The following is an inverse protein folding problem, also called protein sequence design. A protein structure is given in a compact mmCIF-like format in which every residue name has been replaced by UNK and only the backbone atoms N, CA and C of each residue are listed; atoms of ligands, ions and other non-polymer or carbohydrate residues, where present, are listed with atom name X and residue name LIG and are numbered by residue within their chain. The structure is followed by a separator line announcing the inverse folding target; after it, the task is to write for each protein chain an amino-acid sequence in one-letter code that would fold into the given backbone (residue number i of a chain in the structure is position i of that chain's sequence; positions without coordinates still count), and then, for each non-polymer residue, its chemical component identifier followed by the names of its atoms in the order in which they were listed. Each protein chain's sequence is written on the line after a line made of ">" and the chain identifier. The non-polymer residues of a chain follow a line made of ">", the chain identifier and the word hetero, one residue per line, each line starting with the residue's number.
data_IF_309972794208
#
_entry.id   IF_309972794208
#
_cell.length_a   1.000
_cell.length_b   1.000
_cell.length_c   1.000
_cell.angle_alpha   90.00
_cell.angle_beta   90.00
_cell.angle_gamma   90.00
#
_symmetry.space_group_name_H-M   'P 1'
#
loop_
_entity.id
_entity.type
_entity.pdbx_description
1 polymer ?
#
# COMPACT_ATOMS: atom_id res chain seq x y z
N UNK A 1 -31.36 27.96 -52.59
CA UNK A 1 -29.83 26.71 -52.24
C UNK A 1 -29.58 26.37 -50.59
N UNK A 2 -29.89 25.49 -50.34
CA UNK A 2 -29.49 24.86 -49.19
C UNK A 2 -29.10 23.82 -48.83
N UNK A 3 -27.98 23.33 -48.98
CA UNK A 3 -27.49 22.23 -48.58
C UNK A 3 -27.64 21.54 -47.72
N UNK A 4 -28.50 20.31 -47.33
CA UNK A 4 -28.51 19.74 -46.21
C UNK A 4 -27.14 18.86 -45.96
N UNK A 5 -26.64 19.38 -44.87
CA UNK A 5 -25.72 18.26 -44.61
C UNK A 5 -25.93 17.06 -43.88
N UNK A 6 -25.14 15.96 -44.56
CA UNK A 6 -25.64 14.53 -44.10
C UNK A 6 -24.57 14.45 -42.62
N UNK A 7 -25.72 14.06 -41.77
CA UNK A 7 -24.85 13.98 -40.63
C UNK A 7 -24.77 12.59 -40.86
N UNK A 8 -22.94 11.48 -40.18
CA UNK A 8 -23.13 10.26 -40.53
C UNK A 8 -24.25 9.57 -39.56
N UNK A 9 -24.84 8.45 -40.30
CA UNK A 9 -25.47 7.40 -39.14
C UNK A 9 -24.78 7.30 -37.88
N UNK A 10 -25.27 6.92 -36.58
CA UNK A 10 -24.65 6.19 -35.62
C UNK A 10 -24.16 4.38 -36.36
N UNK A 11 -23.42 3.81 -36.07
CA UNK A 11 -22.45 2.63 -36.53
C UNK A 11 -23.22 1.42 -35.51
N UNK A 12 -24.34 0.87 -35.99
CA UNK A 12 -25.44 -0.02 -35.38
C UNK A 12 -24.68 -1.35 -35.37
N UNK A 13 -23.85 -1.60 -34.11
CA UNK A 13 -23.85 -3.09 -34.13
C UNK A 13 -24.06 -3.87 -33.75
N UNK A 14 -24.18 -5.18 -35.24
CA UNK A 14 -25.44 -6.23 -34.75
C UNK A 14 -24.69 -7.07 -34.10
N UNK A 15 -25.15 -7.49 -32.95
CA UNK A 15 -24.15 -8.46 -32.25
C UNK A 15 -23.51 -9.63 -32.52
N UNK A 16 -23.91 -10.36 -33.44
CA UNK A 16 -23.88 -12.12 -34.28
C UNK A 16 -22.80 -12.26 -35.24
N UNK A 17 -21.36 -11.56 -35.61
CA UNK A 17 -20.45 -11.92 -36.03
C UNK A 17 -19.39 -10.83 -36.18
N UNK A 18 -19.37 -10.42 -34.92
CA UNK A 18 -17.61 -9.16 -34.66
C UNK A 18 -16.51 -10.09 -34.85
N UNK A 19 -15.75 -9.67 -35.90
CA UNK A 19 -14.14 -10.65 -36.03
C UNK A 19 -13.61 -10.41 -35.05
N UNK A 20 -13.01 -11.02 -34.48
CA UNK A 20 -11.54 -10.46 -33.35
C UNK A 20 -10.71 -9.31 -33.69
N UNK A 21 -10.47 -9.16 -34.89
CA UNK A 21 -9.71 -7.44 -35.42
C UNK A 21 -10.79 -6.07 -35.07
N UNK A 22 -12.06 -6.77 -35.19
CA UNK A 22 -13.21 -5.65 -35.08
C UNK A 22 -13.69 -5.27 -33.57
N UNK A 23 -13.65 -6.34 -32.74
CA UNK A 23 -14.06 -5.72 -31.39
C UNK A 23 -12.37 -4.92 -31.08
N UNK A 24 -11.30 -5.49 -31.26
CA UNK A 24 -9.57 -5.10 -30.94
C UNK A 24 -9.94 -3.19 -30.98
N UNK A 25 -10.30 -3.06 -32.54
CA UNK A 25 -10.45 -1.27 -32.76
C UNK A 25 -11.95 -0.57 -32.18
N UNK A 26 -13.14 -1.49 -31.77
CA UNK A 26 -13.77 -0.72 -31.20
C UNK A 26 -13.38 -0.67 -29.60
N UNK A 27 -12.34 -1.48 -28.94
CA UNK A 27 -12.18 -1.13 -27.36
C UNK A 27 -10.73 0.03 -27.73
N UNK A 28 -10.24 0.19 -28.63
CA UNK A 28 -9.05 1.07 -29.05
C UNK A 28 -10.04 2.71 -28.88
N UNK A 29 -11.46 3.06 -29.77
CA UNK A 29 -12.17 3.56 -29.79
C UNK A 29 -12.70 4.17 -28.24
N UNK A 30 -13.45 2.89 -27.53
CA UNK A 30 -13.96 3.08 -26.55
C UNK A 30 -12.82 3.84 -25.66
N UNK A 31 -11.87 3.05 -25.59
CA UNK A 31 -10.66 3.75 -24.58
C UNK A 31 -10.31 5.37 -24.73
N UNK A 32 -9.89 5.55 -26.04
CA UNK A 32 -10.06 7.61 -26.11
C UNK A 32 -11.07 7.99 -25.44
N UNK A 33 -12.66 7.45 -25.64
CA UNK A 33 -12.99 8.05 -25.19
C UNK A 33 -13.14 8.22 -23.41
N UNK A 34 -12.92 7.15 -22.83
CA UNK A 34 -13.15 6.95 -21.65
C UNK A 34 -11.59 7.73 -21.33
N UNK A 35 -10.65 7.83 -21.76
CA UNK A 35 -9.70 9.04 -21.36
C UNK A 35 -10.30 10.43 -21.82
N UNK A 36 -11.04 11.06 -23.07
CA UNK A 36 -11.80 12.21 -22.60
C UNK A 36 -12.91 12.27 -21.57
N UNK A 37 -13.18 11.26 -21.07
CA UNK A 37 -14.35 11.91 -19.85
C UNK A 37 -13.51 11.78 -18.50
N UNK A 38 -12.12 11.53 -18.32
CA UNK A 38 -11.31 11.50 -17.47
C UNK A 38 -11.67 10.02 -16.36
N UNK A 39 -12.08 9.34 -16.87
CA UNK A 39 -12.38 7.77 -16.09
C UNK A 39 -11.01 6.75 -16.47
N UNK A 40 -10.53 6.61 -17.24
CA UNK A 40 -9.78 5.99 -18.11
C UNK A 40 -8.90 5.01 -17.15
N UNK A 41 -8.58 5.17 -16.30
CA UNK A 41 -8.12 4.50 -14.93
C UNK A 41 -8.67 3.08 -14.64
N UNK A 42 -9.97 3.68 -14.47
CA UNK A 42 -11.14 2.26 -14.26
C UNK A 42 -11.54 1.88 -15.35
N UNK A 43 -11.88 2.37 -16.27
CA UNK A 43 -12.78 1.78 -17.60
C UNK A 43 -12.17 1.09 -18.16
N UNK A 44 -11.15 1.72 -18.53
CA UNK A 44 -10.20 0.77 -19.61
C UNK A 44 -9.67 -0.56 -19.01
N UNK A 45 -9.20 -0.71 -17.71
CA UNK A 45 -8.32 -1.25 -17.20
C UNK A 45 -9.69 -2.89 -17.21
N UNK A 46 -10.64 -2.39 -16.75
CA UNK A 46 -12.24 -3.55 -16.47
C UNK A 46 -12.27 -3.62 -17.95
N UNK A 47 -12.71 -2.70 -18.61
CA UNK A 47 -13.12 -3.09 -20.44
C UNK A 47 -12.21 -4.40 -21.01
N UNK A 48 -11.11 -4.09 -20.72
CA UNK A 48 -9.76 -5.49 -21.21
C UNK A 48 -10.08 -6.41 -20.59
N UNK A 49 -9.84 -6.33 -19.02
CA UNK A 49 -10.11 -7.37 -18.43
C UNK A 49 -11.35 -8.21 -18.20
N UNK A 50 -12.37 -7.91 -18.42
CA UNK A 50 -13.66 -8.35 -18.96
C UNK A 50 -13.70 -9.12 -20.26
N UNK A 51 -12.90 -8.15 -21.34
CA UNK A 51 -12.77 -8.90 -22.31
C UNK A 51 -11.84 -10.51 -22.74
N UNK A 52 -10.98 -10.43 -21.34
CA UNK A 52 -10.37 -11.38 -21.34
C UNK A 52 -8.60 -10.69 -22.10
N UNK A 53 -8.47 -9.76 -22.77
CA UNK A 53 -7.63 -9.31 -23.19
C UNK A 53 -6.67 -8.58 -22.31
N UNK A 54 -5.75 -9.62 -21.88
CA UNK A 54 -4.53 -9.42 -20.60
C UNK A 54 -3.38 -8.97 -21.67
N UNK A 55 -3.44 -9.14 -22.62
CA UNK A 55 -2.03 -8.32 -24.01
C UNK A 55 -2.23 -6.46 -23.87
N UNK A 56 -3.41 -6.59 -24.12
CA UNK A 56 -3.51 -5.28 -24.26
C UNK A 56 -3.56 -4.11 -23.03
N UNK A 57 -4.03 -5.08 -21.77
CA UNK A 57 -4.68 -4.51 -20.34
C UNK A 57 -2.71 -4.23 -20.06
N UNK A 58 -2.21 -5.38 -20.55
CA UNK A 58 -0.55 -4.98 -20.02
C UNK A 58 0.07 -4.02 -20.55
N UNK A 59 0.17 -3.92 -21.71
CA UNK A 59 0.71 -2.74 -22.62
C UNK A 59 -0.06 -1.24 -22.28
N UNK A 60 -1.50 -1.19 -21.93
CA UNK A 60 -1.99 -0.11 -21.39
C UNK A 60 -1.54 0.03 -19.83
N UNK A 61 -1.24 -0.61 -18.98
CA UNK A 61 -0.32 -0.35 -17.67
C UNK A 61 0.84 -0.28 -17.98
N UNK A 62 1.57 -0.53 -18.85
CA UNK A 62 3.22 0.04 -19.07
C UNK A 62 3.13 1.44 -19.58
N UNK A 63 1.92 1.94 -20.56
CA UNK A 63 1.73 3.18 -21.18
C UNK A 63 1.11 4.06 -20.25
N UNK A 64 0.39 4.12 -19.10
CA UNK A 64 -0.25 4.69 -18.47
C UNK A 64 -0.15 4.27 -16.88
N UNK A 65 1.73 4.83 -15.90
CA UNK A 65 2.39 4.59 -15.26
C UNK A 65 1.74 5.40 -13.72
N UNK A 66 0.14 5.64 -13.81
CA UNK A 66 -0.52 6.42 -12.25
C UNK A 66 -0.86 5.52 -11.52
N UNK A 67 -0.52 6.69 -10.44
CA UNK A 67 -0.16 5.51 -9.28
C UNK A 67 -1.65 4.68 -8.62
N UNK A 68 -2.90 5.21 -8.63
CA UNK A 68 -3.93 4.60 -8.82
C UNK A 68 -4.29 3.67 -9.78
N UNK A 69 -4.08 3.43 -11.13
CA UNK A 69 -4.31 2.34 -12.06
C UNK A 69 -2.52 1.42 -11.90
N UNK A 70 -1.63 1.39 -11.39
CA UNK A 70 -0.97 0.66 -10.55
C UNK A 70 -1.60 -0.50 -9.24
N UNK A 71 -1.67 0.68 -8.45
CA UNK A 71 -2.06 0.09 -7.25
C UNK A 71 -3.53 -1.04 -7.57
N UNK A 72 -4.16 -1.13 -8.25
CA UNK A 72 -5.19 -1.10 -8.91
C UNK A 72 -4.74 -3.21 -9.57
N UNK A 73 -3.20 -2.78 -10.33
CA UNK A 73 -3.49 -4.14 -11.23
C UNK A 73 -2.13 -4.58 -10.49
N UNK A 74 -1.44 -4.48 -9.62
CA UNK A 74 -1.13 -4.56 -8.18
C UNK A 74 -2.07 -5.38 -7.24
N UNK A 75 -3.08 -5.10 -7.23
CA UNK A 75 -3.88 -6.23 -6.39
C UNK A 75 -4.55 -6.87 -7.02
N UNK A 76 -4.68 -6.93 -8.70
CA UNK A 76 -5.04 -7.60 -9.20
C UNK A 76 -3.60 -8.99 -9.61
N UNK A 77 -2.71 -8.60 -9.97
CA UNK A 77 -1.40 -9.31 -9.82
C UNK A 77 -1.72 -10.57 -8.51
N UNK A 78 -1.74 -9.69 -7.76
CA UNK A 78 -1.78 -10.57 -5.84
C UNK A 78 -2.78 -11.58 -5.89
N UNK A 79 -4.42 -11.23 -6.67
CA UNK A 79 -5.48 -12.22 -6.53
C UNK A 79 -5.08 -13.35 -7.41
N UNK A 80 -4.47 -13.26 -8.51
CA UNK A 80 -3.74 -14.18 -9.16
C UNK A 80 -2.50 -14.72 -8.79
N UNK A 81 -2.30 -14.74 -7.63
CA UNK A 81 -0.75 -15.31 -6.50
C UNK A 81 0.64 -14.64 -7.46
N UNK A 82 0.62 -13.92 -8.18
CA UNK A 82 2.00 -13.37 -8.66
C UNK A 82 2.13 -12.21 -7.76
N UNK A 83 2.96 -12.89 -6.90
CA UNK A 83 3.90 -11.76 -5.74
C UNK A 83 5.03 -11.30 -6.37
N UNK A 84 5.70 -11.67 -7.46
CA UNK A 84 6.99 -11.01 -7.01
C UNK A 84 6.91 -9.75 -8.43
N UNK A 85 5.62 -10.15 -9.70
CA UNK A 85 5.40 -8.98 -10.16
C UNK A 85 4.12 -7.75 -9.23
N UNK A 86 3.65 -8.21 -8.67
CA UNK A 86 2.60 -7.14 -7.83
C UNK A 86 3.38 -6.84 -6.82
N UNK A 87 4.86 -7.03 -6.53
CA UNK A 87 5.48 -6.55 -5.71
C UNK A 87 6.10 -5.03 -6.38
N UNK A 88 7.01 -5.55 -7.83
CA UNK A 88 7.22 -4.73 -8.17
C UNK A 88 6.51 -3.72 -9.14
N UNK A 89 4.98 -3.75 -9.59
CA UNK A 89 4.18 -2.69 -9.50
C UNK A 89 3.96 -2.02 -8.49
N UNK A 90 4.14 -2.51 -7.10
CA UNK A 90 3.35 -1.99 -6.16
C UNK A 90 4.65 -0.45 -5.60
N UNK A 91 6.33 -1.39 -5.82
CA UNK A 91 7.12 0.08 -5.99
C UNK A 91 7.00 1.10 -6.87
N UNK A 92 6.63 0.66 -7.86
CA UNK A 92 6.63 1.80 -9.18
C UNK A 92 5.09 3.02 -8.86
N UNK A 93 4.53 1.88 -8.54
CA UNK A 93 2.86 2.86 -7.78
C UNK A 93 3.82 3.81 -6.17
N UNK A 94 4.65 3.69 -5.90
CA UNK A 94 5.29 4.14 -4.89
C UNK A 94 4.10 3.66 -3.03
N UNK A 95 3.71 2.81 -3.41
CA UNK A 95 2.57 1.87 -2.14
C UNK A 95 3.54 1.16 -1.47
N UNK A 96 4.39 1.91 -0.88
CA UNK A 96 5.17 1.53 0.42
C UNK A 96 4.63 0.35 1.39
N UNK A 97 3.25 0.52 1.72
CA UNK A 97 2.45 -0.35 2.96
C UNK A 97 2.08 -1.80 2.02
N UNK A 98 2.05 -1.63 1.19
CA UNK A 98 1.97 -3.00 0.08
C UNK A 98 2.94 -3.69 0.01
N UNK A 99 4.23 -2.81 -0.46
CA UNK A 99 5.35 -3.65 -0.36
C UNK A 99 5.52 -4.17 1.10
N UNK A 100 5.94 -3.63 1.72
CA UNK A 100 6.42 -4.44 3.21
C UNK A 100 5.33 -4.83 3.81
N UNK A 101 4.02 -5.58 3.13
CA UNK A 101 2.82 -6.09 3.64
C UNK A 101 3.29 -7.36 2.69
N UNK A 102 4.08 -7.41 2.00
CA UNK A 102 4.35 -8.44 0.92
C UNK A 102 5.24 -9.16 1.55
N UNK A 103 6.71 -8.15 1.95
CA UNK A 103 7.77 -8.87 2.28
C UNK A 103 7.40 -9.38 3.80
N UNK A 104 6.56 -8.56 4.79
CA UNK A 104 6.22 -9.70 5.81
C UNK A 104 5.63 -10.85 5.63
N UNK A 105 4.83 -11.14 4.48
CA UNK A 105 3.65 -12.35 4.12
C UNK A 105 4.92 -13.07 3.70
N UNK A 106 6.19 -12.68 3.04
CA UNK A 106 7.29 -13.42 3.01
C UNK A 106 8.49 -13.75 4.00
N UNK A 107 8.42 -13.71 5.10
CA UNK A 107 8.74 -13.97 6.18
C UNK A 107 10.03 -12.82 5.98
N UNK A 108 10.14 -11.92 4.83
CA UNK A 108 11.28 -11.06 4.69
C UNK A 108 11.52 -9.90 5.75
N UNK A 109 11.63 -9.59 7.04
CA UNK A 109 11.24 -8.45 7.60
C UNK A 109 12.98 -7.50 7.24
N UNK A 110 13.81 -8.00 6.68
CA UNK A 110 15.16 -7.36 6.76
C UNK A 110 14.63 -6.02 5.76
N UNK A 111 14.19 -7.24 3.99
CA UNK A 111 13.33 -5.85 3.44
C UNK A 111 12.32 -4.97 3.91
N UNK A 112 11.56 -5.40 4.66
CA UNK A 112 10.24 -4.28 5.46
C UNK A 112 10.74 -3.41 6.08
N UNK A 113 12.33 -3.75 6.90
CA UNK A 113 12.77 -2.73 7.90
C UNK A 113 13.42 -1.71 7.00
N UNK A 114 14.34 -2.15 5.80
CA UNK A 114 14.80 -0.93 4.69
C UNK A 114 14.10 -0.20 3.94
N UNK A 115 12.81 -0.78 3.52
CA UNK A 115 11.63 -0.06 3.19
C UNK A 115 10.69 0.77 3.85
N UNK A 116 10.64 0.50 5.32
CA UNK A 116 10.50 1.81 6.37
C UNK A 116 11.46 2.91 6.44
N UNK A 117 12.95 2.73 6.46
CA UNK A 117 14.01 3.22 6.70
C UNK A 117 14.11 4.74 5.72
N UNK A 118 14.23 3.96 4.79
CA UNK A 118 13.85 4.61 3.54
C UNK A 118 12.91 5.56 3.19
N UNK A 119 11.57 5.67 3.29
CA UNK A 119 10.58 5.91 3.12
C UNK A 119 9.67 6.77 4.34
N UNK A 120 9.75 6.14 5.93
CA UNK A 120 9.79 6.95 6.71
C UNK A 120 8.19 6.65 6.72
N UNK A 121 7.81 5.82 6.00
CA UNK A 121 6.34 5.47 5.85
C UNK A 121 5.30 5.23 7.40
N UNK A 122 4.90 6.16 8.14
CA UNK A 122 4.45 5.76 9.61
C UNK A 122 3.60 4.18 9.38
N UNK A 123 2.03 3.88 8.62
CA UNK A 123 1.64 3.08 8.30
C UNK A 123 2.19 1.47 8.13
N UNK A 124 3.24 1.66 7.06
CA UNK A 124 4.20 0.84 7.01
C UNK A 124 5.09 0.21 8.59
N UNK A 125 5.56 1.31 8.35
CA UNK A 125 6.23 1.44 9.84
C UNK A 125 5.53 0.08 11.25
N UNK A 126 4.14 0.60 11.12
CA UNK A 126 3.24 -0.01 11.67
C UNK A 126 2.83 -1.11 11.40
N UNK A 127 2.51 -1.52 10.47
CA UNK A 127 2.56 -2.55 10.30
C UNK A 127 3.43 -4.30 10.10
N UNK A 128 4.85 -3.43 9.92
CA UNK A 128 6.06 -4.62 10.11
C UNK A 128 6.19 -4.58 11.64
N UNK A 129 5.66 -3.32 12.40
CA UNK A 129 6.14 -3.51 13.70
C UNK A 129 5.00 -4.55 14.45
N UNK A 130 3.94 -4.90 14.08
CA UNK A 130 3.06 -5.99 14.67
C UNK A 130 3.56 -7.32 14.28
N UNK A 131 4.26 -7.12 12.95
CA UNK A 131 4.33 -8.35 12.49
C UNK A 131 5.77 -9.22 13.17
N UNK A 132 6.60 -8.22 13.32
CA UNK A 132 8.15 -8.63 14.14
C UNK A 132 7.54 -8.80 15.52
N UNK A 133 6.23 -8.12 16.02
CA UNK A 133 6.19 -8.51 17.84
C UNK A 133 5.43 -9.83 17.76
N UNK A 134 4.68 -10.53 16.67
CA UNK A 134 3.85 -11.65 16.09
C UNK A 134 5.11 -12.41 16.13
N UNK A 135 6.12 -12.38 15.48
CA UNK A 135 7.71 -13.19 15.43
C UNK A 135 8.41 -12.79 16.68
N UNK A 136 7.59 -12.30 17.63
CA UNK A 136 8.73 -11.81 19.00
C UNK A 136 10.43 -11.91 18.67
N UNK A 137 10.29 -10.19 17.91
CA UNK A 137 11.68 -9.72 17.89
C UNK A 137 11.09 -8.78 18.03
N UNK A 138 11.08 -8.33 19.70
CA UNK A 138 10.68 -7.50 20.13
C UNK A 138 11.46 -5.63 20.68
N UNK A 139 12.41 -6.07 20.56
CA UNK A 139 13.70 -4.98 20.13
C UNK A 139 13.11 -4.46 18.76
N UNK A 140 13.10 -4.76 17.83
CA UNK A 140 12.70 -4.46 16.05
C UNK A 140 11.38 -3.91 16.70
N UNK A 141 10.65 -4.08 16.99
CA UNK A 141 8.90 -3.98 17.05
C UNK A 141 9.26 -2.90 17.79
N UNK A 142 9.84 -2.59 18.79
CA UNK A 142 9.70 -1.36 19.73
C UNK A 142 10.21 -0.19 18.99
N UNK A 143 11.23 -0.44 17.99
CA UNK A 143 12.04 0.64 17.41
C UNK A 143 11.19 1.00 15.76
N UNK A 144 10.25 0.17 15.63
CA UNK A 144 9.53 0.16 14.22
C UNK A 144 7.94 0.76 15.25
N UNK A 145 7.58 0.84 15.87
CA UNK A 145 6.51 1.31 16.92
C UNK A 145 6.58 2.86 16.97
N UNK A 146 8.27 3.21 17.35
CA UNK A 146 8.39 4.51 17.83
C UNK A 146 8.69 5.02 16.18
N UNK A 147 9.19 4.96 15.07
CA UNK A 147 8.89 5.14 14.04
C UNK A 147 7.67 5.17 13.12
N UNK A 148 6.54 4.32 13.71
CA UNK A 148 5.06 4.74 13.21
C UNK A 148 4.62 5.93 14.32
N UNK A 149 5.09 6.32 15.26
CA UNK A 149 4.79 7.32 16.08
C UNK A 149 4.03 7.03 16.85
N UNK A 150 3.85 5.45 16.98
CA UNK A 150 2.61 4.68 18.22
C UNK A 150 3.29 4.76 19.71
N UNK A 151 3.92 5.68 20.37
CA UNK A 151 4.37 5.10 21.45
C UNK A 151 3.65 4.19 22.25
N UNK A 152 2.32 4.44 22.98
CA UNK A 152 1.90 3.29 23.68
C UNK A 152 1.94 2.01 23.17
N UNK A 153 2.22 2.02 21.96
CA UNK A 153 2.49 0.45 21.71
C UNK A 153 3.80 -0.30 22.19
N UNK A 154 4.89 0.93 21.55
CA UNK A 154 6.48 0.63 22.19
C UNK A 154 6.61 0.35 23.72
N UNK A 155 5.89 1.26 24.06
CA UNK A 155 6.26 1.24 25.99
C UNK A 155 5.28 0.16 26.25
N UNK A 156 4.04 -0.04 25.90
CA UNK A 156 3.66 -1.76 26.12
C UNK A 156 4.46 -3.18 26.20
N UNK A 157 4.54 -2.55 24.75
CA UNK A 157 6.41 -4.04 24.51
C UNK A 157 7.67 -3.80 25.71
N UNK A 158 8.21 -2.61 25.49
CA UNK A 158 9.07 -2.42 26.20
C UNK A 158 9.18 -3.03 27.78
N UNK A 159 8.06 -2.54 28.08
CA UNK A 159 7.39 -2.74 29.92
C UNK A 159 7.56 -4.57 29.54
N UNK A 160 6.93 -5.22 28.75
CA UNK A 160 6.90 -6.56 29.17
C UNK A 160 8.09 -7.17 28.31
N UNK A 161 8.77 -6.66 27.71
CA UNK A 161 10.28 -7.49 27.58
C UNK A 161 11.60 -6.72 28.32
N UNK A 162 11.15 -6.05 29.06
CA UNK A 162 12.06 -5.56 30.75
C UNK A 162 12.94 -4.65 29.50
N UNK A 163 12.55 -3.84 28.56
CA UNK A 163 13.42 -2.98 27.66
C UNK A 163 13.34 -1.56 28.55
N UNK A 164 13.77 -1.28 29.57
CA UNK A 164 14.14 -0.19 30.27
C UNK A 164 14.81 1.13 29.96
N UNK A 165 15.97 0.89 28.84
CA UNK A 165 16.38 2.18 28.46
C UNK A 165 15.84 2.60 27.25
N UNK A 166 14.60 2.03 26.57
CA UNK A 166 13.99 2.64 26.14
C UNK A 166 12.95 2.96 26.32
N UNK A 167 12.64 3.05 27.70
CA UNK A 167 11.36 3.60 28.09
C UNK A 167 11.84 4.36 28.66
N UNK A 168 12.58 5.25 29.14
CA UNK A 168 12.96 6.38 29.82
C UNK A 168 13.34 6.73 28.09
N UNK A 169 14.12 6.59 27.27
CA UNK A 169 13.80 7.82 26.18
C UNK A 169 12.55 8.02 25.47
N UNK A 170 11.83 6.98 25.33
CA UNK A 170 9.83 7.58 25.01
C UNK A 170 9.51 8.37 25.73
N UNK A 171 9.42 8.28 27.30
CA UNK A 171 9.04 9.26 28.13
C UNK A 171 9.42 10.32 27.99
N UNK A 172 10.66 10.84 27.61
CA UNK A 172 10.84 12.16 27.35
C UNK A 172 10.51 12.83 25.97
N UNK A 173 9.98 11.65 25.47
CA UNK A 173 9.42 12.29 23.90
C UNK A 173 8.05 12.43 24.05
N UNK A 174 7.21 11.78 24.82
CA UNK A 174 6.11 11.41 24.92
C UNK A 174 5.35 12.13 25.84
N UNK A 175 3.48 12.41 25.97
CA UNK A 175 3.02 13.50 26.69
C UNK A 175 2.66 13.05 28.34
N UNK A 176 2.77 13.73 29.14
CA UNK A 176 2.61 13.67 30.44
C UNK A 176 1.88 12.19 31.02
N UNK A 177 0.55 12.13 30.33
CA UNK A 177 -0.20 10.40 30.70
C UNK A 177 0.73 9.70 30.09
N UNK A 178 1.63 9.50 28.83
CA UNK A 178 2.63 8.27 28.73
C UNK A 178 3.78 8.53 29.89
N UNK A 179 3.87 9.66 30.35
CA UNK A 179 5.38 9.63 31.31
C UNK A 179 4.84 8.82 32.53
N UNK A 180 3.50 9.57 33.16
CA UNK A 180 3.18 9.20 34.40
C UNK A 180 3.23 7.37 34.26
N UNK A 181 2.62 7.09 32.89
CA UNK A 181 2.51 6.03 33.21
C UNK A 181 3.90 4.85 33.25
N UNK A 182 4.68 5.14 32.58
CA UNK A 182 5.99 4.98 32.60
C UNK A 182 6.81 4.73 34.03
N UNK A 183 6.58 6.28 34.46
CA UNK A 183 7.19 6.79 35.98
C UNK A 183 6.57 5.31 37.04
N UNK A 184 5.23 5.35 36.95
CA UNK A 184 4.74 4.18 37.95
C UNK A 184 5.11 2.74 37.44
N UNK A 185 5.47 2.41 36.44
CA UNK A 185 5.97 0.72 36.22
C UNK A 185 7.49 1.01 36.48
N UNK A 186 7.97 2.26 37.09
CA UNK A 186 9.70 2.34 37.76
C UNK A 186 8.97 2.39 39.22
N UNK A 187 8.47 2.51 39.58
CA UNK A 187 7.82 3.12 40.84
C UNK A 187 7.49 1.43 41.42
N UNK A 188 6.94 0.35 40.68
CA UNK A 188 6.64 -0.88 41.24
C UNK A 188 7.54 -1.56 40.98
N UNK A 189 8.57 -1.48 40.04
CA UNK A 189 10.05 -2.54 40.34
C UNK A 189 10.93 -1.72 40.96
N UNK A 190 10.65 -0.68 42.04
CA UNK A 190 11.46 -0.12 43.42
C UNK A 190 12.77 0.56 42.30
N UNK A 191 12.38 1.61 41.08
CA UNK A 191 13.32 2.11 40.34
C UNK A 191 13.28 3.95 41.19
N UNK A 192 12.66 3.96 42.09
CA UNK A 192 11.99 5.26 42.47
C UNK A 192 13.39 6.57 41.59
N UNK A 193 14.59 6.41 41.98
CA UNK A 193 15.58 7.38 41.38
C UNK A 193 14.79 7.79 40.00
N UNK A 194 14.68 6.97 39.00
CA UNK A 194 14.15 6.76 37.86
C UNK A 194 12.68 7.53 37.46
N UNK A 195 11.65 6.83 38.58
CA UNK A 195 10.36 7.31 38.56
C UNK A 195 10.16 8.80 39.11
N UNK A 196 11.44 9.18 39.26
CA UNK A 196 11.41 10.72 39.71
C UNK A 196 11.69 11.61 38.63
N UNK A 197 12.67 11.18 37.94
CA UNK A 197 13.10 12.01 36.98
C UNK A 197 11.74 11.94 35.62
N UNK A 198 10.92 11.74 35.79
CA UNK A 198 9.69 11.57 34.84
C UNK A 198 8.53 12.25 35.01
#
# INVERSE_FOLDING_TARGET
>A
MLTRSSVPAPLQCSPSRLRVGHIAACMQAAAAHYEHAGVHLKEVPRMLHDAHDFGALDEYVASHPEPALLQWYGQYLESQGNNSRAAAIYRQAGDVLSVVRMACAAGDFAAGMDMVAETSNAAAAFHLARQLEMAGRQMEAIACYEKSGRLSHAVRLAKESGAEGELMSMALQSNKRIQLDIARHFEMRGQFERAVQL
#
